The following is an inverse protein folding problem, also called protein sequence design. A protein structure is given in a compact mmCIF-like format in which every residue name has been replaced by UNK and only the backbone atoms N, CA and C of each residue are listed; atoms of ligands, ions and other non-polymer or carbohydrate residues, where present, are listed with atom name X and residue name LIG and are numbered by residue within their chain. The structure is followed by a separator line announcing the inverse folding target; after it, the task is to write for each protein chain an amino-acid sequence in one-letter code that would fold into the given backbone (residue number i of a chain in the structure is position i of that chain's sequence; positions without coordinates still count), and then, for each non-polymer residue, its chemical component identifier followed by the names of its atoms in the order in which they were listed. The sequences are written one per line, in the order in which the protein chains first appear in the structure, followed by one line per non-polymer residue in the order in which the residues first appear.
data_IF_093477024026
#
_entry.id   IF_093477024026
#
_cell.length_a   1.000
_cell.length_b   1.000
_cell.length_c   1.000
_cell.angle_alpha   90.00
_cell.angle_beta   90.00
_cell.angle_gamma   90.00
#
_symmetry.space_group_name_H-M   'P 1'
#
loop_
_entity.id
_entity.type
_entity.pdbx_description
1 polymer ?
#
# COMPACT_ATOMS: atom_id res chain seq x y z
N UNK A 1 -7.62 10.29 -9.89
CA UNK A 1 -8.25 10.27 -10.41
C UNK A 1 -8.45 10.03 -12.00
N UNK A 2 -9.03 9.24 -12.65
CA UNK A 2 -8.64 9.30 -13.93
C UNK A 2 -9.35 10.09 -14.98
N UNK A 3 -8.25 10.66 -15.89
CA UNK A 3 -9.11 11.31 -17.09
C UNK A 3 -8.44 10.91 -18.44
N UNK A 4 -9.33 11.03 -19.30
CA UNK A 4 -8.75 10.27 -20.43
C UNK A 4 -7.79 10.70 -21.43
N UNK A 5 -7.22 10.66 -22.12
CA UNK A 5 -6.42 11.36 -22.80
C UNK A 5 -5.75 10.50 -23.89
N UNK A 6 -7.13 10.05 -24.98
CA UNK A 6 -6.60 9.45 -26.34
C UNK A 6 -7.19 8.29 -26.00
N UNK A 7 -6.48 7.16 -26.48
CA UNK A 7 -6.14 5.58 -26.19
C UNK A 7 -5.80 5.23 -25.02
N UNK A 8 -5.09 6.45 -24.12
CA UNK A 8 -4.86 6.00 -22.84
C UNK A 8 -5.52 6.45 -21.62
N UNK A 9 -5.28 6.42 -20.25
CA UNK A 9 -5.63 6.88 -19.03
C UNK A 9 -4.82 7.39 -18.45
N UNK A 10 -5.03 9.20 -18.13
CA UNK A 10 -4.19 9.88 -17.42
C UNK A 10 -4.79 9.34 -15.91
N UNK A 11 -3.98 9.41 -14.74
CA UNK A 11 -3.75 9.16 -13.73
C UNK A 11 -3.39 10.46 -12.45
N UNK A 12 -4.10 11.05 -12.16
CA UNK A 12 -3.80 11.99 -10.66
C UNK A 12 -3.45 11.60 -9.44
N UNK A 13 -2.99 11.54 -8.80
CA UNK A 13 -2.63 11.59 -7.68
C UNK A 13 -3.07 12.54 -6.82
N UNK A 14 -3.61 12.99 -5.73
CA UNK A 14 -4.69 13.92 -4.91
C UNK A 14 -4.70 13.44 -3.32
N UNK A 15 -4.88 14.12 -2.57
CA UNK A 15 -4.72 14.00 -1.29
C UNK A 15 -3.67 13.91 -0.70
N UNK A 16 -2.35 15.11 -0.83
CA UNK A 16 -1.31 14.90 -0.14
C UNK A 16 -1.16 15.74 1.05
N UNK A 17 -1.85 15.25 1.89
CA UNK A 17 -2.09 15.43 3.57
C UNK A 17 -1.33 15.08 4.40
N UNK A 18 -0.91 13.74 4.00
CA UNK A 18 -0.04 12.79 4.42
C UNK A 18 1.58 12.93 3.99
N UNK A 19 2.02 13.81 3.10
CA UNK A 19 3.04 13.23 2.40
C UNK A 19 4.11 13.42 3.68
N UNK A 20 5.38 12.94 3.41
CA UNK A 20 6.20 12.34 4.18
C UNK A 20 7.72 11.64 3.72
N UNK A 21 9.16 12.63 4.40
CA UNK A 21 9.93 12.01 3.69
C UNK A 21 10.30 9.82 4.22
N UNK A 22 10.02 9.04 3.22
CA UNK A 22 9.79 7.54 3.22
C UNK A 22 10.52 6.66 2.83
N UNK A 23 11.04 5.72 2.78
CA UNK A 23 11.14 4.90 1.39
C UNK A 23 10.07 4.59 1.19
N UNK A 24 10.25 4.70 -0.67
CA UNK A 24 8.88 4.62 -1.53
C UNK A 24 7.81 3.43 -1.20
N UNK A 25 8.57 1.96 -0.79
CA UNK A 25 7.84 1.51 -0.64
C UNK A 25 6.81 1.23 0.74
N UNK A 26 6.91 2.53 1.46
CA UNK A 26 5.84 2.60 1.93
C UNK A 26 4.50 2.94 1.21
N UNK A 27 4.83 3.85 -0.04
CA UNK A 27 3.21 4.23 -0.91
C UNK A 27 3.11 3.01 -1.38
N UNK A 28 3.66 1.99 -1.56
CA UNK A 28 3.48 0.82 -2.47
C UNK A 28 2.63 -0.12 -1.21
N UNK A 29 3.04 -0.52 -0.24
CA UNK A 29 2.48 -1.24 1.06
C UNK A 29 1.16 -0.65 0.99
N UNK A 30 0.89 0.47 1.56
CA UNK A 30 -0.50 1.48 1.50
C UNK A 30 -1.29 1.10 0.04
N UNK A 31 -0.72 1.22 -0.79
CA UNK A 31 -1.65 1.66 -1.72
C UNK A 31 -1.96 -0.14 -2.34
N UNK A 32 -1.13 -1.18 -2.16
CA UNK A 32 -1.27 -2.02 -2.88
C UNK A 32 -2.54 -3.03 -1.44
N UNK A 33 -2.18 -2.69 -0.01
CA UNK A 33 -2.91 -3.35 0.85
C UNK A 33 -4.81 -2.67 0.93
N UNK A 34 -4.24 -1.64 0.16
CA UNK A 34 -6.07 -0.42 0.23
C UNK A 34 -6.65 -1.21 -0.86
N UNK A 35 -6.43 -1.20 -2.08
CA UNK A 35 -6.09 -1.24 -3.15
C UNK A 35 -7.26 -2.56 -3.66
N UNK A 36 -7.00 -3.60 -3.09
CA UNK A 36 -7.54 -5.02 -3.51
C UNK A 36 -8.41 -5.48 -2.39
N UNK A 37 -8.94 -6.41 -2.92
CA UNK A 37 -9.56 -7.68 -1.44
C UNK A 37 -8.20 -8.36 -1.12
N UNK A 38 -8.15 -9.51 -0.59
CA UNK A 38 -7.51 -10.14 0.25
C UNK A 38 -6.90 -11.23 -0.80
N UNK A 39 -7.74 -11.70 -2.47
CA UNK A 39 -7.43 -12.68 -2.69
C UNK A 39 -7.09 -12.43 -3.48
N UNK A 40 -7.16 -10.90 -4.20
CA UNK A 40 -7.03 -10.26 -5.49
C UNK A 40 -5.09 -9.31 -5.09
N UNK A 41 -5.28 -9.08 -4.15
CA UNK A 41 -3.69 -8.75 -3.29
C UNK A 41 -2.95 -10.22 -3.17
N UNK A 42 -3.19 -11.36 -3.23
CA UNK A 42 -2.61 -12.32 -2.95
C UNK A 42 -1.62 -13.23 -4.55
N UNK A 43 -3.00 -12.81 -5.48
CA UNK A 43 -2.80 -12.70 -6.73
C UNK A 43 -1.58 -11.96 -7.74
N UNK A 44 -1.40 -10.71 -7.24
CA UNK A 44 -0.90 -9.37 -7.97
C UNK A 44 0.26 -8.71 -6.92
N UNK A 45 0.34 -8.86 -5.62
CA UNK A 45 1.40 -7.97 -5.24
C UNK A 45 3.28 -8.82 -5.42
N UNK A 46 3.24 -9.99 -6.14
CA UNK A 46 4.73 -10.30 -6.28
C UNK A 46 5.05 -9.58 -7.57
N UNK A 47 3.83 -9.81 -8.50
CA UNK A 47 4.15 -8.90 -9.75
C UNK A 47 4.17 -7.55 -9.60
N UNK A 48 3.39 -6.85 -8.72
CA UNK A 48 3.69 -4.97 -9.05
C UNK A 48 4.95 -4.79 -7.78
N UNK A 49 5.35 -5.56 -6.91
CA UNK A 49 6.72 -5.01 -6.29
C UNK A 49 7.80 -5.26 -7.49
N UNK A 50 7.84 -6.53 -8.11
CA UNK A 50 8.48 -6.54 -9.01
C UNK A 50 8.74 -5.55 -10.03
N UNK A 51 7.75 -5.34 -10.48
CA UNK A 51 7.55 -3.78 -11.68
C UNK A 51 8.06 -2.91 -11.04
N UNK A 52 7.45 -2.80 -9.53
CA UNK A 52 7.61 -1.37 -9.03
C UNK A 52 9.71 -1.69 -9.29
N UNK A 53 9.93 -2.35 -8.43
CA UNK A 53 11.47 -2.56 -8.26
C UNK A 53 12.37 -2.30 -9.85
N UNK A 54 11.65 -3.04 -11.13
CA UNK A 54 12.27 -3.31 -12.11
C UNK A 54 12.47 -1.60 -12.64
N UNK A 55 11.29 -0.89 -12.70
CA UNK A 55 11.40 0.95 -13.18
C UNK A 55 11.95 1.50 -12.29
N UNK A 56 12.49 0.98 -10.74
CA UNK A 56 13.59 1.90 -10.38
C UNK A 56 14.85 1.90 -10.76
N UNK A 57 15.26 0.24 -11.12
CA UNK A 57 16.52 0.17 -11.66
C UNK A 57 16.58 0.97 -12.93
N UNK A 58 15.60 0.88 -13.99
CA UNK A 58 15.49 1.21 -15.16
C UNK A 58 16.04 2.82 -14.61
N UNK A 59 15.42 3.91 -13.57
CA UNK A 59 15.81 5.20 -13.13
C UNK A 59 17.60 5.06 -12.75
N UNK A 60 18.12 4.13 -13.01
CA UNK A 60 19.76 3.38 -12.27
C UNK A 60 19.41 4.19 -10.77
N UNK A 61 18.47 3.38 -10.06
CA UNK A 61 18.23 4.06 -8.48
C UNK A 61 18.64 2.27 -8.11
N UNK A 62 19.77 1.70 -7.47
CA UNK A 62 20.47 0.89 -7.09
C UNK A 62 19.84 0.24 -5.66
N UNK A 63 18.67 -0.83 -6.49
CA UNK A 63 17.94 -1.38 -5.50
C UNK A 63 17.85 -2.68 -5.64
N UNK A 64 17.89 -4.12 -4.51
CA UNK A 64 17.36 -5.11 -4.95
C UNK A 64 16.57 -5.66 -4.58
N UNK A 65 15.87 -6.41 -5.47
CA UNK A 65 14.15 -7.13 -5.04
C UNK A 65 13.87 -7.47 -4.12
N UNK A 66 15.22 -8.20 -3.28
CA UNK A 66 14.69 -8.77 -1.95
C UNK A 66 14.71 -7.77 -1.30
N UNK A 67 15.32 -6.38 -0.72
CA UNK A 67 15.42 -5.06 -0.39
C UNK A 67 13.87 -4.68 -0.41
N UNK A 68 13.25 -4.14 -1.89
CA UNK A 68 12.22 -3.68 -2.00
C UNK A 68 10.93 -4.45 -1.38
N UNK A 69 11.26 -6.18 -1.64
CA UNK A 69 10.36 -6.93 -0.80
C UNK A 69 10.38 -6.62 0.54
N UNK A 70 10.88 -6.95 1.15
CA UNK A 70 11.35 -6.46 2.97
C UNK A 70 10.72 -5.74 3.40
N UNK A 71 10.80 -4.10 2.15
CA UNK A 71 10.10 -2.60 3.05
C UNK A 71 8.80 -3.26 2.70
N UNK A 72 8.38 -3.58 1.82
CA UNK A 72 7.02 -3.60 1.59
C UNK A 72 6.21 -4.63 2.73
N UNK A 73 7.25 -5.49 2.88
CA UNK A 73 6.14 -6.34 4.15
C UNK A 73 6.53 -5.41 5.40
N UNK A 74 7.52 -4.66 5.54
CA UNK A 74 7.79 -4.37 7.04
C UNK A 74 6.64 -3.02 6.39
N UNK A 75 6.53 -2.22 6.00
CA UNK A 75 5.72 -0.74 5.29
C UNK A 75 4.56 -0.97 5.53
N UNK A 76 4.22 -1.81 4.87
CA UNK A 76 2.48 -2.47 4.75
C UNK A 76 1.35 -1.81 5.98
N UNK A 77 2.43 -2.09 7.18
CA UNK A 77 2.04 -1.99 8.50
C UNK A 77 1.31 -0.92 8.52
N UNK A 78 1.74 0.28 8.27
CA UNK A 78 1.63 1.58 8.21
C UNK A 78 -0.10 1.98 7.69
N UNK A 79 -0.26 1.22 6.48
CA UNK A 79 -2.15 0.99 6.11
C UNK A 79 -2.86 1.10 7.65
N UNK A 80 -2.54 -0.31 8.19
CA UNK A 80 -3.38 -0.74 9.39
C UNK A 80 -3.42 0.34 10.23
N UNK A 81 -2.15 1.11 10.65
CA UNK A 81 -2.11 2.10 11.67
C UNK A 81 -3.02 3.13 11.62
N UNK A 82 -3.21 4.15 9.89
CA UNK A 82 -4.03 4.73 9.50
C UNK A 82 -5.36 3.91 9.52
N UNK A 83 -5.79 2.90 9.23
CA UNK A 83 -7.25 2.65 9.22
C UNK A 83 -7.43 2.82 11.00
N UNK A 84 -6.81 2.63 11.52
CA UNK A 84 -7.14 2.92 13.29
C UNK A 84 -6.92 4.18 13.40
N UNK A 85 -6.11 5.02 13.20
CA UNK A 85 -5.92 6.55 13.88
C UNK A 85 -6.91 7.33 12.86
N UNK A 86 -7.19 7.37 11.47
CA UNK A 86 -7.94 7.51 10.62
C UNK A 86 -9.37 7.32 11.33
N UNK A 87 -10.14 6.18 12.13
CA UNK A 87 -11.33 5.94 12.54
C UNK A 87 -11.76 6.30 13.88
N UNK A 88 -10.58 6.90 14.78
CA UNK A 88 -10.70 7.75 15.78
C UNK A 88 -11.16 9.29 15.59
N UNK A 89 -10.67 9.45 14.19
CA UNK A 89 -10.41 11.50 14.02
C UNK A 89 -11.57 11.61 12.91
N UNK A 90 -12.26 11.31 12.45
CA UNK A 90 -13.23 11.35 11.30
C UNK A 90 -14.57 11.16 12.34
N UNK A 91 -15.35 11.79 11.80
CA UNK A 91 -16.64 11.82 12.44
C UNK A 91 -16.70 10.33 12.06
N UNK A 92 -17.54 9.41 12.74
CA UNK A 92 -18.18 8.45 12.96
C UNK A 92 -19.85 8.29 12.17
N UNK A 93 -19.79 7.57 11.38
CA UNK A 93 -21.07 7.01 10.68
C UNK A 93 -20.85 5.95 10.69
N UNK A 94 -21.78 5.12 10.11
CA UNK A 94 -21.73 3.53 10.05
C UNK A 94 -21.49 2.98 8.77
N UNK A 95 -21.39 3.84 8.14
CA UNK A 95 -20.61 3.58 6.63
C UNK A 95 -19.17 3.78 6.74
N UNK A 96 -18.52 4.98 7.37
CA UNK A 96 -17.76 5.37 7.69
C UNK A 96 -16.53 3.86 8.52
N UNK A 97 -17.46 4.00 9.24
CA UNK A 97 -16.31 2.23 10.47
C UNK A 97 -16.58 0.93 9.41
N UNK A 98 -17.21 0.83 8.64
CA UNK A 98 -17.74 -0.20 8.09
C UNK A 98 -16.55 -0.16 6.98
N UNK A 99 -16.11 0.96 6.43
CA UNK A 99 -14.43 1.18 5.61
C UNK A 99 -13.55 0.93 5.86
N UNK A 100 -13.77 1.64 7.29
CA UNK A 100 -12.19 1.57 8.52
C UNK A 100 -11.70 0.39 8.59
N UNK A 101 -13.21 -0.86 9.18
CA UNK A 101 -13.35 -2.11 9.33
C UNK A 101 -12.28 -2.87 8.05
N UNK A 102 -13.26 -2.52 6.69
CA UNK A 102 -12.27 -2.98 5.90
C UNK A 102 -10.87 -2.74 5.64
N UNK A 103 -10.82 -1.73 5.68
CA UNK A 103 -9.56 -1.67 5.47
C UNK A 103 -8.35 -1.92 6.32
N UNK A 104 -8.75 -1.73 8.22
CA UNK A 104 -7.93 -2.43 9.09
C UNK A 104 -7.46 -3.76 8.44
N UNK A 105 -8.71 -4.76 8.62
CA UNK A 105 -8.79 -5.82 7.95
C UNK A 105 -8.22 -6.91 6.69
N UNK A 106 -8.16 -6.00 6.19
CA UNK A 106 -7.19 -5.67 4.52
C UNK A 106 -5.89 -6.20 5.25
N UNK A 107 -5.35 -4.92 5.63
CA UNK A 107 -4.01 -4.37 5.86
C UNK A 107 -3.57 -5.41 6.94
N UNK A 108 -4.49 -5.77 8.01
CA UNK A 108 -4.07 -6.78 8.80
C UNK A 108 -3.74 -8.10 8.09
N UNK A 109 -4.69 -8.80 7.29
CA UNK A 109 -4.53 -9.62 7.09
C UNK A 109 -3.30 -9.54 5.50
N UNK A 110 -2.72 -8.96 5.12
CA UNK A 110 -1.61 -8.32 4.49
C UNK A 110 -0.41 -8.82 5.36
N UNK A 111 -0.23 -7.85 6.55
CA UNK A 111 1.03 -8.13 7.54
C UNK A 111 0.87 -10.20 8.00
N UNK A 112 -0.23 -10.24 8.10
CA UNK A 112 -0.68 -11.87 8.42
C UNK A 112 0.35 -12.82 7.51
N UNK A 113 -0.38 -12.22 6.33
CA UNK A 113 0.01 -13.59 5.23
C UNK A 113 1.75 -13.27 4.89
N UNK A 114 2.24 -11.88 4.88
CA UNK A 114 3.25 -11.49 5.07
C UNK A 114 4.53 -11.82 5.85
N UNK A 115 4.04 -12.62 6.82
CA UNK A 115 5.03 -12.56 8.16
C UNK A 115 5.53 -11.13 8.61
N UNK A 116 4.61 -10.41 8.77
CA UNK A 116 5.59 -9.07 8.77
C UNK A 116 6.24 -8.98 10.21
N UNK A 117 5.36 -9.91 11.59
CA UNK A 117 6.41 -9.77 12.52
C UNK A 117 7.54 -10.87 12.57
N UNK A 118 7.83 -11.05 11.94
CA UNK A 118 9.01 -12.00 11.50
C UNK A 118 10.14 -10.75 11.09
N UNK A 119 10.19 -9.84 11.00
CA UNK A 119 11.20 -8.91 10.59
C UNK A 119 11.81 -8.16 11.44
N UNK A 120 11.09 -8.44 12.77
CA UNK A 120 11.42 -7.66 14.16
C UNK A 120 12.05 -8.58 15.08
N UNK A 121 11.84 -9.75 14.83
CA UNK A 121 12.99 -11.04 15.37
C UNK A 121 14.14 -11.21 15.11
#
# INVERSE_FOLDING_TARGET
LFTPQGDKIGVKVVDWQTVGAMPGASDLGYFIGASFTVDGRRDYEQMLVQSYCERLKAQKIAVSNNEIWAQYRLLGTSGYIMAIVASMLVKQTDRGDAMFAVMANRHGQQMLDLETEKLFA
#
